data_IF_463699715449
#
_entry.id   IF_463699715449
#
_cell.length_a   1.000
_cell.length_b   1.000
_cell.length_c   1.000
_cell.angle_alpha   90.00
_cell.angle_beta   90.00
_cell.angle_gamma   90.00
#
_symmetry.space_group_name_H-M   'P 1'
#
loop_
_entity.id
_entity.type
_entity.pdbx_description
1 polymer ?
#
# COMPACT_ATOMS: atom_id res chain seq x y z
N UNK A 1 -6.14 -15.34 17.23
CA UNK A 1 -6.43 -13.80 17.47
C UNK A 1 -7.28 -13.72 16.44
N UNK A 2 -8.76 -12.79 16.63
CA UNK A 2 -9.49 -12.36 15.92
C UNK A 2 -8.72 -10.93 15.57
N UNK A 3 -8.81 -10.79 14.01
CA UNK A 3 -8.33 -9.21 13.77
C UNK A 3 -9.24 -8.28 13.62
N UNK A 4 -10.73 -8.62 14.17
CA UNK A 4 -11.52 -7.82 14.28
C UNK A 4 -12.05 -7.93 15.49
N UNK A 5 -11.39 -6.71 16.24
CA UNK A 5 -11.88 -6.63 17.52
C UNK A 5 -12.83 -4.99 17.71
N UNK A 6 -14.43 -5.26 17.47
CA UNK A 6 -14.96 -3.99 16.83
C UNK A 6 -15.17 -3.09 17.94
N UNK A 7 -14.61 -3.41 19.65
CA UNK A 7 -15.51 -2.28 20.57
C UNK A 7 -14.78 -0.74 20.24
N UNK A 8 -13.39 -0.70 20.02
CA UNK A 8 -12.76 0.86 20.06
C UNK A 8 -12.75 1.05 18.75
N UNK A 9 -13.36 1.08 17.35
CA UNK A 9 -13.43 1.74 16.79
C UNK A 9 -14.78 2.05 15.59
N UNK A 10 -14.99 2.60 14.83
CA UNK A 10 -16.58 2.73 14.13
C UNK A 10 -15.93 2.44 12.63
N UNK A 11 -16.45 1.60 11.92
CA UNK A 11 -16.44 1.43 10.35
C UNK A 11 -17.74 2.11 9.88
N UNK A 12 -17.26 3.02 8.94
CA UNK A 12 -18.55 3.64 7.88
C UNK A 12 -18.70 2.88 6.78
N UNK A 13 -19.07 2.77 6.18
CA UNK A 13 -19.17 1.88 4.66
C UNK A 13 -19.28 3.21 3.92
N UNK A 14 -18.74 3.39 2.75
CA UNK A 14 -18.98 4.83 2.14
C UNK A 14 -19.19 3.80 0.33
N UNK A 15 -19.57 2.65 0.27
CA UNK A 15 -19.67 1.67 -0.92
C UNK A 15 -20.67 2.49 -1.93
N UNK A 16 -21.65 2.61 -1.16
CA UNK A 16 -23.14 3.27 -1.51
C UNK A 16 -23.03 4.58 -2.53
N UNK A 17 -21.89 5.30 -2.26
CA UNK A 17 -21.55 6.69 -2.84
C UNK A 17 -20.56 6.55 -3.53
N UNK A 18 -20.36 5.48 -4.01
CA UNK A 18 -19.24 5.17 -4.57
C UNK A 18 -20.04 3.47 -5.68
N UNK A 19 -18.74 3.47 -6.64
CA UNK A 19 -19.34 2.05 -7.83
C UNK A 19 -18.32 0.84 -7.34
N UNK A 20 -17.83 1.04 -6.18
CA UNK A 20 -17.26 0.06 -5.77
C UNK A 20 -16.90 0.20 -3.92
N UNK A 21 -16.11 -0.61 -3.26
CA UNK A 21 -15.99 -0.90 -2.09
C UNK A 21 -15.00 0.30 -1.56
N UNK A 22 -15.15 1.05 -0.31
CA UNK A 22 -15.27 2.05 0.61
C UNK A 22 -15.49 1.73 1.43
N UNK A 23 -14.06 1.61 2.78
CA UNK A 23 -14.55 2.19 4.07
C UNK A 23 -14.11 2.89 4.86
N UNK A 24 -14.43 3.66 6.14
CA UNK A 24 -13.58 4.85 6.67
C UNK A 24 -13.78 4.14 8.28
N UNK A 25 -12.29 3.69 8.44
CA UNK A 25 -12.24 3.64 10.14
C UNK A 25 -11.91 4.36 11.04
N UNK A 26 -12.36 4.51 12.07
CA UNK A 26 -12.22 5.88 12.98
C UNK A 26 -12.69 5.45 14.43
N UNK A 27 -12.11 6.20 15.26
CA UNK A 27 -11.56 5.70 16.57
C UNK A 27 -13.15 5.73 17.24
N UNK A 28 -13.53 4.53 17.82
CA UNK A 28 -14.83 5.09 18.74
C UNK A 28 -15.43 6.24 19.66
N UNK A 29 -14.66 6.80 20.16
CA UNK A 29 -14.60 8.38 20.73
C UNK A 29 -13.67 9.07 20.27
N UNK A 30 -13.80 10.02 19.68
CA UNK A 30 -13.51 11.29 19.43
C UNK A 30 -13.16 12.20 20.61
N UNK A 31 -12.17 11.67 21.73
CA UNK A 31 -11.77 12.47 22.48
C UNK A 31 -11.00 13.94 22.45
N UNK A 32 -11.43 14.76 21.96
CA UNK A 32 -11.15 15.97 21.83
C UNK A 32 -10.59 16.49 22.58
N UNK A 33 -10.59 16.19 24.29
CA UNK A 33 -9.88 16.61 25.64
C UNK A 33 -8.56 15.45 25.97
N UNK A 34 -8.51 14.68 25.01
CA UNK A 34 -7.19 13.37 25.22
C UNK A 34 -6.36 14.41 24.87
N UNK A 35 -6.42 15.33 24.69
CA UNK A 35 -4.48 16.57 23.96
C UNK A 35 -3.95 17.38 24.76
N UNK A 36 -4.87 16.93 26.04
CA UNK A 36 -4.57 17.84 27.09
C UNK A 36 -3.78 17.12 28.37
N UNK A 37 -3.82 15.92 28.62
CA UNK A 37 -3.26 14.43 29.77
C UNK A 37 -2.95 13.45 29.30
N UNK A 38 -2.32 13.02 28.58
CA UNK A 38 -1.35 11.90 27.95
C UNK A 38 -0.06 12.45 28.67
N UNK A 39 1.07 12.27 29.81
CA UNK A 39 1.84 11.91 30.17
C UNK A 39 1.96 10.45 30.31
N UNK A 40 2.26 9.61 28.81
CA UNK A 40 2.89 8.90 28.59
C UNK A 40 4.15 8.98 27.55
N UNK A 41 5.09 7.89 28.14
CA UNK A 41 6.67 8.40 27.77
C UNK A 41 6.59 7.75 26.03
N UNK A 42 5.73 7.16 25.53
CA UNK A 42 5.68 6.84 23.69
C UNK A 42 5.21 8.17 23.40
N UNK A 43 5.80 9.36 22.99
CA UNK A 43 5.34 10.48 22.18
C UNK A 43 4.93 9.77 20.79
N UNK A 44 3.67 9.10 21.01
CA UNK A 44 2.71 9.53 19.82
C UNK A 44 2.36 10.45 18.64
N UNK A 45 3.80 10.57 17.72
CA UNK A 45 3.64 11.97 17.01
C UNK A 45 2.43 11.91 15.78
N UNK A 46 1.56 11.00 16.11
CA UNK A 46 0.28 10.95 15.23
C UNK A 46 -1.21 12.19 16.06
N UNK A 47 -0.87 12.97 14.94
CA UNK A 47 -1.92 14.13 15.44
C UNK A 47 -3.16 13.79 14.96
N UNK A 48 -3.48 13.18 16.24
CA UNK A 48 -5.18 12.90 16.91
C UNK A 48 -5.94 13.45 15.39
N UNK A 49 -6.68 12.31 14.81
CA UNK A 49 -7.36 12.51 13.60
C UNK A 49 -6.68 13.10 11.79
N UNK A 50 -5.22 12.98 12.03
CA UNK A 50 -4.78 12.50 10.91
C UNK A 50 -5.68 11.34 9.49
N UNK A 51 -6.00 11.90 8.53
CA UNK A 51 -6.56 10.68 7.42
C UNK A 51 -5.74 10.11 7.02
N UNK A 52 -5.38 8.98 6.64
CA UNK A 52 -4.95 7.93 5.97
C UNK A 52 -5.11 7.31 5.65
N UNK A 53 -4.84 7.42 3.98
CA UNK A 53 -4.77 7.01 2.64
C UNK A 53 -4.24 5.35 3.01
N UNK A 54 -5.45 4.17 2.92
CA UNK A 54 -5.04 2.74 2.74
C UNK A 54 -4.94 2.29 1.21
N UNK A 55 -3.84 1.76 0.25
CA UNK A 55 -3.89 1.37 -0.52
C UNK A 55 -3.14 -0.26 -0.19
N UNK A 56 -4.36 -1.34 -1.16
CA UNK A 56 -4.19 -2.26 -0.72
C UNK A 56 -3.59 -2.90 -1.92
N UNK A 57 -2.31 -4.57 -1.26
CA UNK A 57 -1.87 -4.95 -2.59
C UNK A 57 -2.35 -5.70 -4.06
N UNK A 58 -1.79 -6.04 -4.41
CA UNK A 58 -2.55 -6.99 -5.16
C UNK A 58 -3.35 -7.78 -5.16
N UNK A 59 -4.48 -8.49 -6.04
CA UNK A 59 -5.40 -9.48 -5.25
C UNK A 59 -6.40 -9.53 -4.15
N UNK A 60 -6.10 -8.22 -3.38
CA UNK A 60 -6.90 -8.42 -2.36
C UNK A 60 -7.70 -6.83 -2.54
N UNK A 61 -8.20 -6.77 -1.58
CA UNK A 61 -9.41 -5.47 -1.49
C UNK A 61 -9.70 -4.79 0.07
N UNK A 62 -10.42 -3.59 -0.31
CA UNK A 62 -10.40 -2.67 1.07
C UNK A 62 -11.08 -3.68 2.50
N UNK A 63 -12.11 -4.76 2.66
CA UNK A 63 -12.36 -5.33 3.18
C UNK A 63 -11.58 -6.77 3.47
N UNK A 64 -10.32 -6.91 2.96
CA UNK A 64 -9.68 -8.09 3.39
C UNK A 64 -9.20 -7.91 4.98
N UNK A 65 -8.79 -8.95 5.68
CA UNK A 65 -8.67 -9.17 6.72
C UNK A 65 -7.30 -8.44 7.17
N UNK A 66 -6.08 -8.63 6.08
CA UNK A 66 -4.84 -7.83 6.30
C UNK A 66 -5.25 -6.73 5.84
N UNK A 67 -6.33 -5.86 5.61
CA UNK A 67 -6.32 -4.47 4.53
C UNK A 67 -7.26 -4.08 6.22
N UNK A 68 -7.85 -4.75 7.13
CA UNK A 68 -8.75 -4.06 7.45
C UNK A 68 -8.01 -3.92 9.35
N UNK A 69 -7.55 -5.03 9.48
CA UNK A 69 -6.36 -5.26 10.39
C UNK A 69 -5.45 -4.12 10.64
N UNK A 70 -5.04 -3.74 9.49
CA UNK A 70 -4.35 -2.19 8.98
C UNK A 70 -5.34 -1.17 9.66
N UNK A 71 -6.13 -1.11 9.03
CA UNK A 71 -7.23 0.40 8.87
C UNK A 71 -7.52 0.46 10.41
N UNK A 72 -7.88 -0.74 11.22
CA UNK A 72 -8.31 -0.87 12.43
C UNK A 72 -7.13 -0.60 13.44
N UNK A 73 -5.91 -0.97 13.11
CA UNK A 73 -4.56 -0.80 13.88
C UNK A 73 -4.10 0.59 13.90
N UNK A 74 -4.44 1.35 12.73
CA UNK A 74 -4.50 2.74 12.96
C UNK A 74 -5.12 3.75 13.43
N UNK A 75 -6.58 3.39 13.02
CA UNK A 75 -7.45 4.08 14.27
C UNK A 75 -7.66 4.05 15.62
N UNK A 76 -7.13 2.49 16.21
CA UNK A 76 -6.48 2.34 17.84
C UNK A 76 -5.40 3.59 18.05
N UNK A 77 -4.80 3.58 16.96
CA UNK A 77 -3.53 4.87 17.49
C UNK A 77 -4.45 6.62 17.07
N UNK A 78 -5.52 6.85 17.13
CA UNK A 78 -6.17 7.86 16.49
C UNK A 78 -6.23 8.28 15.20
N UNK A 79 -5.95 7.96 14.71
CA UNK A 79 -5.83 8.18 12.92
C UNK A 79 -7.50 7.95 12.39
N UNK A 80 -7.96 8.29 10.82
CA UNK A 80 -9.11 7.91 10.02
C UNK A 80 -8.42 7.30 9.03
N UNK A 81 -8.97 6.27 8.84
CA UNK A 81 -8.11 5.34 8.09
C UNK A 81 -9.17 4.96 6.52
N UNK A 82 -9.04 5.70 5.45
CA UNK A 82 -9.39 5.33 4.20
C UNK A 82 -9.27 4.31 3.44
N UNK A 83 -10.19 3.24 3.46
CA UNK A 83 -9.90 2.05 2.71
C UNK A 83 -10.51 2.41 1.25
N UNK A 84 -10.36 1.16 0.20
CA UNK A 84 -11.42 1.11 -0.97
C UNK A 84 -10.69 0.77 -2.01
N UNK A 85 -11.69 -0.04 -2.97
CA UNK A 85 -11.04 -1.38 -3.74
C UNK A 85 -10.20 -0.74 -5.11
N UNK A 86 -8.98 -1.31 -5.48
CA UNK A 86 -8.21 -0.52 -6.38
C UNK A 86 -9.13 -1.38 -7.98
N UNK A 87 -8.92 -1.05 -9.00
CA UNK A 87 -9.92 -1.24 -10.38
C UNK A 87 -9.75 -3.16 -10.20
N UNK A 88 -10.50 -4.01 -10.44
CA UNK A 88 -10.78 -5.23 -10.65
C UNK A 88 -10.60 -6.39 -9.44
N UNK A 89 -10.39 -5.24 -8.39
CA UNK A 89 -10.57 -6.07 -6.82
C UNK A 89 -11.41 -5.80 -6.17
N UNK A 90 -12.26 -6.50 -4.92
CA UNK A 90 -13.22 -6.32 -4.42
C UNK A 90 -14.54 -6.36 -5.15
N UNK A 91 -15.26 -5.35 -4.70
CA UNK A 91 -16.20 -5.16 -5.10
C UNK A 91 -16.78 -4.26 -6.71
N UNK A 92 -16.16 -5.25 -7.65
CA UNK A 92 -16.21 -4.46 -9.16
C UNK A 92 -17.10 -4.50 -9.62
N UNK A 93 -17.97 -3.36 -10.13
CA UNK A 93 -18.76 -3.06 -11.00
C UNK A 93 -19.61 -3.93 -12.44
N UNK A 94 -18.36 -4.97 -12.31
CA UNK A 94 -18.83 -5.50 -13.81
C UNK A 94 -18.70 -5.07 -15.01
N UNK A 95 -18.21 -3.85 -14.97
CA UNK A 95 -18.47 -2.82 -16.55
C UNK A 95 -17.42 -3.67 -17.22
N UNK A 96 -17.48 -3.24 -18.31
CA UNK A 96 -16.04 -3.54 -19.50
C UNK A 96 -14.75 -2.97 -18.88
N UNK A 97 -14.75 -2.13 -18.19
CA UNK A 97 -13.81 -1.62 -17.68
C UNK A 97 -13.40 -1.76 -16.29
N UNK A 98 -14.18 -2.48 -15.67
CA UNK A 98 -13.55 -3.24 -13.96
C UNK A 98 -13.81 -4.32 -14.25
N UNK A 99 -13.25 -5.47 -14.65
CA UNK A 99 -12.97 -7.16 -14.67
C UNK A 99 -12.55 -7.35 -13.39
N UNK A 100 -13.20 -8.25 -12.47
CA UNK A 100 -12.80 -8.84 -11.37
C UNK A 100 -11.25 -9.81 -11.73
N UNK A 101 -10.15 -9.16 -10.94
CA UNK A 101 -9.03 -10.37 -11.69
C UNK A 101 -7.66 -9.68 -12.61
N UNK A 102 -8.28 -8.25 -12.74
CA UNK A 102 -7.54 -7.39 -14.11
C UNK A 102 -7.69 -5.94 -13.51
N UNK A 103 -6.16 -6.29 -12.95
CA UNK A 103 -6.01 -4.74 -12.25
C UNK A 103 -6.02 -3.67 -13.49
N UNK A 104 -6.73 -2.51 -13.49
CA UNK A 104 -6.46 -1.64 -15.20
C UNK A 104 -5.54 -0.81 -14.88
N UNK A 105 -4.65 -0.90 -14.23
CA UNK A 105 -3.31 -0.06 -14.24
C UNK A 105 -3.19 1.48 -13.52
N UNK A 106 -2.22 2.61 -13.31
CA UNK A 106 -1.89 3.30 -12.18
C UNK A 106 -3.13 4.50 -12.31
N UNK A 107 -3.35 4.71 -13.72
CA UNK A 107 -4.42 5.78 -14.40
C UNK A 107 -5.50 5.35 -13.74
N UNK A 108 -5.99 4.43 -13.83
CA UNK A 108 -7.36 3.98 -13.43
C UNK A 108 -7.54 4.07 -11.45
N UNK A 109 -6.75 3.41 -11.39
CA UNK A 109 -5.93 3.55 -9.71
C UNK A 109 -6.60 5.01 -9.38
N UNK A 110 -5.77 5.91 -9.88
CA UNK A 110 -5.62 7.31 -9.15
C UNK A 110 -7.37 7.90 -9.94
N UNK A 111 -7.72 7.67 -10.87
CA UNK A 111 -9.51 8.11 -11.18
C UNK A 111 -9.70 7.64 -9.35
N UNK A 112 -10.14 6.54 -9.40
CA UNK A 112 -11.01 5.88 -7.77
C UNK A 112 -10.17 6.68 -6.72
N UNK A 113 -8.86 6.91 -6.39
CA UNK A 113 -8.19 7.71 -5.32
C UNK A 113 -8.65 8.71 -5.15
N UNK A 114 -8.66 9.98 -6.68
CA UNK A 114 -9.56 10.76 -6.53
C UNK A 114 -10.96 10.88 -5.73
N UNK A 115 -11.62 10.29 -6.84
CA UNK A 115 -13.15 9.78 -6.04
C UNK A 115 -13.48 9.44 -4.92
N UNK A 116 -12.55 8.76 -3.72
CA UNK A 116 -12.71 8.48 -2.50
C UNK A 116 -12.46 9.37 -2.11
N UNK A 117 -11.46 10.66 -2.05
CA UNK A 117 -10.99 11.89 -1.30
C UNK A 117 -11.79 12.89 -1.64
N UNK A 118 -12.92 12.96 -3.09
CA UNK A 118 -13.99 14.11 -3.40
C UNK A 118 -15.00 13.19 -1.91
N UNK A 119 -15.03 12.30 -1.62
CA UNK A 119 -16.25 11.52 -0.46
C UNK A 119 -16.31 12.85 0.67
N UNK A 120 -17.61 13.79 0.46
CA UNK A 120 -17.91 14.50 1.80
C UNK A 120 -17.04 14.15 3.22
N UNK A 121 -16.96 13.28 3.73
CA UNK A 121 -16.50 12.66 5.04
C UNK A 121 -14.98 13.40 5.21
N UNK A 122 -14.41 13.13 3.89
CA UNK A 122 -12.77 13.42 3.89
C UNK A 122 -12.51 14.21 2.99
N UNK A 123 -13.34 14.77 2.27
CA UNK A 123 -12.70 15.98 1.15
C UNK A 123 -12.03 17.45 1.77
N UNK A 124 -11.25 17.63 1.15
CA UNK A 124 -10.50 19.01 1.37
C UNK A 124 -8.90 18.41 2.76
N UNK A 125 -9.58 17.20 3.58
CA UNK A 125 -8.23 17.35 4.56
C UNK A 125 -6.78 16.89 3.52
N UNK A 126 -5.65 17.28 4.50
CA UNK A 126 -4.59 16.86 4.24
C UNK A 126 -4.49 15.16 4.88
N UNK A 127 -3.92 14.48 3.88
CA UNK A 127 -3.63 12.88 4.25
C UNK A 127 -1.88 12.45 4.24
N UNK A 128 -2.10 11.24 5.19
CA UNK A 128 -1.60 10.50 4.67
C UNK A 128 -1.50 9.43 3.74
N UNK A 129 -0.18 8.59 3.19
CA UNK A 129 -0.41 7.38 2.13
C UNK A 129 0.10 5.96 3.09
N UNK A 130 -0.68 4.65 3.13
CA UNK A 130 -0.27 3.94 3.51
C UNK A 130 -0.34 2.88 2.28
N UNK A 131 0.93 2.38 1.72
CA UNK A 131 0.81 1.39 0.37
C UNK A 131 1.24 0.32 0.75
N UNK A 132 0.92 -0.62 0.48
CA UNK A 132 1.60 -1.94 0.50
C UNK A 132 1.70 -3.08 -1.03
N UNK A 133 3.02 -3.55 -0.95
CA UNK A 133 3.17 -4.12 -2.10
C UNK A 133 3.24 -3.18 -3.59
N UNK A 134 2.21 -3.87 -4.57
CA UNK A 134 1.51 -3.52 -5.71
C UNK A 134 1.04 -1.81 -5.34
N UNK A 135 0.61 -1.88 -4.22
CA UNK A 135 -0.33 -0.23 -3.48
C UNK A 135 0.64 0.30 -3.35
N UNK A 136 2.31 0.05 -2.67
CA UNK A 136 3.38 0.76 -1.88
C UNK A 136 3.70 1.24 -3.54
N UNK A 137 3.69 0.72 -4.31
CA UNK A 137 4.42 1.07 -6.04
C UNK A 137 3.49 1.95 -6.18
N UNK A 138 1.87 1.62 -6.44
CA UNK A 138 0.83 2.69 -6.33
C UNK A 138 0.77 4.35 -5.92
N UNK A 139 1.60 4.36 -4.75
CA UNK A 139 1.04 5.35 -3.76
C UNK A 139 2.37 5.98 -4.59
N UNK A 140 3.45 5.53 -4.30
CA UNK A 140 5.01 6.56 -5.27
C UNK A 140 4.39 7.51 -6.23
N UNK A 141 3.78 6.72 -6.80
CA UNK A 141 3.08 7.20 -8.32
C UNK A 141 1.84 8.27 -7.92
N UNK A 142 0.60 8.05 -6.96
CA UNK A 142 -0.17 8.67 -6.92
C UNK A 142 0.41 10.00 -6.28
N UNK A 143 0.83 10.19 -5.12
CA UNK A 143 1.54 11.06 -4.33
C UNK A 143 2.14 12.00 -5.19
N UNK A 144 2.73 11.77 -6.31
CA UNK A 144 3.36 12.44 -7.37
C UNK A 144 2.25 13.37 -8.09
N UNK A 145 1.43 12.45 -8.54
CA UNK A 145 0.41 13.12 -9.28
C UNK A 145 -0.21 14.01 -8.58
N UNK A 146 -0.83 13.86 -7.44
CA UNK A 146 -1.77 14.58 -6.83
C UNK A 146 -1.15 15.92 -6.00
N UNK A 147 0.72 15.29 -5.76
CA UNK A 147 0.67 16.66 -5.47
C UNK A 147 1.23 17.76 -6.93
N UNK A 148 1.87 17.20 -7.88
CA UNK A 148 2.16 17.91 -9.08
C UNK A 148 0.36 18.79 -9.72
N UNK A 149 -0.29 18.40 -9.68
CA UNK A 149 -1.68 18.73 -9.45
C UNK A 149 -2.16 19.80 -8.25
N UNK A 150 -1.43 19.76 -7.35
CA UNK A 150 -1.79 20.95 -6.33
C UNK A 150 -2.86 20.76 -6.22
N UNK A 151 -3.91 19.10 -5.97
CA UNK A 151 -5.15 18.79 -5.44
C UNK A 151 -4.91 18.47 -3.92
N UNK A 152 -4.06 18.10 -3.44
CA UNK A 152 -3.98 17.52 -1.93
C UNK A 152 -3.02 17.79 -1.35
N UNK A 153 -2.34 18.29 0.19
CA UNK A 153 -1.79 17.86 0.71
C UNK A 153 -1.41 17.20 1.36
N UNK A 154 0.11 16.16 1.35
CA UNK A 154 0.26 14.55 1.61
C UNK A 154 1.20 15.12 2.88
N UNK A 155 1.09 14.44 3.87
CA UNK A 155 1.80 14.88 4.97
C UNK A 155 2.64 13.96 5.22
N UNK A 156 2.58 12.72 4.71
CA UNK A 156 3.51 11.45 4.79
C UNK A 156 3.37 10.63 3.53
N UNK A 157 4.76 9.41 3.51
CA UNK A 157 3.82 8.42 2.70
C UNK A 157 4.65 7.08 3.85
N UNK A 158 4.00 6.13 3.63
CA UNK A 158 4.12 4.68 4.10
C UNK A 158 4.36 3.76 3.24
N UNK A 159 5.43 3.15 2.83
CA UNK A 159 5.89 1.75 1.61
C UNK A 159 5.96 0.77 2.51
N UNK A 160 5.20 -0.24 2.63
CA UNK A 160 5.19 -1.46 3.15
C UNK A 160 5.25 -2.62 1.64
N UNK A 161 6.81 -3.21 1.95
CA UNK A 161 7.00 -3.93 1.18
C UNK A 161 7.04 -3.86 -0.35
N UNK A 162 7.24 -2.50 -1.21
CA UNK A 162 6.50 -1.97 -1.74
C UNK A 162 7.19 -2.79 -2.99
N UNK A 163 6.49 -2.76 -4.06
CA UNK A 163 6.99 -3.56 -5.37
C UNK A 163 7.53 -2.31 -6.39
N UNK A 164 9.17 -2.31 -6.15
CA UNK A 164 9.71 -1.56 -6.80
C UNK A 164 10.56 -1.99 -8.06
N UNK A 165 10.70 -2.98 -8.37
CA UNK A 165 11.15 -3.76 -9.42
C UNK A 165 10.22 -5.10 -9.68
N UNK A 166 10.30 -5.57 -11.08
CA UNK A 166 10.05 -6.86 -11.15
C UNK A 166 11.19 -7.97 -11.41
N UNK A 167 10.54 -9.03 -11.14
CA UNK A 167 11.68 -9.88 -11.64
C UNK A 167 12.17 -10.31 -13.09
N UNK A 168 11.52 -10.19 -13.96
CA UNK A 168 11.44 -10.36 -15.53
C UNK A 168 12.03 -9.07 -15.85
N UNK A 169 12.68 -8.72 -16.94
CA UNK A 169 13.32 -7.38 -17.99
C UNK A 169 12.66 -7.97 -18.86
N UNK A 170 12.37 -7.38 -19.72
CA UNK A 170 11.43 -7.25 -21.15
C UNK A 170 12.50 -6.32 -22.29
N UNK A 171 12.83 -6.64 -23.27
CA UNK A 171 13.38 -5.47 -24.45
C UNK A 171 11.92 -4.78 -24.93
N UNK A 172 12.57 -3.83 -24.96
CA UNK A 172 11.59 -2.47 -25.48
C UNK A 172 10.63 -3.33 -26.95
N UNK A 173 11.19 -4.41 -27.96
CA UNK A 173 10.52 -4.58 -28.66
C UNK A 173 8.95 -5.43 -28.35
N UNK A 174 9.53 -6.74 -27.31
CA UNK A 174 8.53 -7.27 -26.43
C UNK A 174 7.68 -6.71 -25.79
N UNK A 175 8.13 -6.00 -24.84
CA UNK A 175 6.96 -4.96 -24.01
C UNK A 175 5.84 -4.39 -24.94
N UNK A 176 6.50 -3.86 -26.11
CA UNK A 176 5.33 -2.98 -27.13
C UNK A 176 4.39 -4.33 -27.69
N UNK A 177 4.80 -5.30 -27.84
CA UNK A 177 3.88 -5.98 -28.43
C UNK A 177 3.44 -6.61 -27.19
N UNK A 178 3.56 -7.04 -26.38
CA UNK A 178 2.77 -7.33 -25.01
C UNK A 178 1.77 -5.92 -24.46
N UNK A 179 2.21 -5.33 -24.70
CA UNK A 179 1.47 -4.01 -24.16
C UNK A 179 -0.23 -3.82 -25.03
N UNK A 180 -0.04 -4.22 -26.67
CA UNK A 180 -0.61 -4.40 -28.07
C UNK A 180 -1.74 -5.41 -27.54
N UNK A 181 -0.60 -7.08 -27.51
CA UNK A 181 -1.45 -8.08 -27.38
C UNK A 181 -2.67 -7.46 -25.70
N UNK A 182 -2.07 -6.82 -24.84
CA UNK A 182 -2.90 -6.86 -23.62
C UNK A 182 -4.42 -5.58 -23.64
N UNK A 183 -4.19 -4.94 -25.00
CA UNK A 183 -5.59 -4.12 -25.43
C UNK A 183 -6.74 -5.12 -26.53
N UNK A 184 -6.19 -6.50 -26.90
CA UNK A 184 -7.18 -7.18 -27.39
C UNK A 184 -8.10 -7.53 -26.33
N UNK A 185 -9.25 -7.65 -26.40
CA UNK A 185 -10.65 -8.86 -25.72
C UNK A 185 -10.13 -9.58 -25.31
N UNK A 186 -9.99 -11.13 -24.40
CA UNK A 186 -9.92 -12.13 -24.39
C UNK A 186 -8.03 -12.77 -24.20
N UNK A 187 -7.38 -11.60 -24.72
CA UNK A 187 -6.17 -12.18 -24.93
C UNK A 187 -5.56 -10.82 -23.45
N UNK A 188 -6.48 -9.98 -23.10
CA UNK A 188 -5.85 -9.35 -21.72
C UNK A 188 -6.09 -10.03 -20.54
N UNK A 189 -7.01 -11.08 -20.47
CA UNK A 189 -7.37 -11.79 -19.77
C UNK A 189 -6.48 -13.46 -19.36
N UNK A 190 -5.64 -13.38 -20.41
CA UNK A 190 -4.70 -14.54 -19.91
C UNK A 190 -3.84 -14.36 -19.16
N UNK A 191 -3.64 -15.51 -18.04
CA UNK A 191 -2.89 -15.39 -17.10
C UNK A 191 -1.64 -16.15 -17.54
N UNK A 192 -0.55 -14.58 -16.77
CA UNK A 192 0.86 -14.77 -17.55
C UNK A 192 1.88 -15.01 -16.56
N UNK A 193 0.72 -15.32 -15.07
CA UNK A 193 2.12 -15.67 -13.34
C UNK A 193 0.80 -15.97 -12.80
N UNK A 194 1.46 -17.11 -11.98
CA UNK A 194 0.99 -17.65 -11.11
C UNK A 194 0.71 -16.91 -9.58
N UNK A 195 -0.29 -16.95 -8.99
CA UNK A 195 -0.47 -15.83 -7.76
C UNK A 195 0.95 -16.11 -6.90
N UNK A 196 1.60 -14.96 -6.68
CA UNK A 196 2.48 -15.21 -5.64
C UNK A 196 2.25 -15.36 -4.09
N UNK A 197 2.76 -16.27 -3.12
CA UNK A 197 2.57 -16.89 -2.07
C UNK A 197 3.12 -16.10 -0.89
N UNK A 198 2.52 -15.91 -0.11
CA UNK A 198 3.76 -15.21 1.37
C UNK A 198 4.40 -16.30 1.90
N UNK A 199 4.62 -17.31 1.75
CA UNK A 199 4.95 -18.54 2.43
C UNK A 199 5.85 -19.37 1.81
N UNK A 200 6.69 -20.12 2.18
CA UNK A 200 7.24 -20.99 1.77
C UNK A 200 7.15 -22.61 2.54
N UNK A 201 6.39 -23.78 1.71
CA UNK A 201 6.41 -24.79 2.56
C UNK A 201 7.99 -25.25 3.82
N UNK A 202 7.76 -25.07 4.71
CA UNK A 202 8.95 -25.25 5.57
C UNK A 202 9.89 -24.28 6.16
N UNK A 203 9.31 -23.11 6.18
CA UNK A 203 10.27 -21.95 6.41
C UNK A 203 9.38 -21.86 8.48
N UNK A 204 10.12 -22.19 9.21
CA UNK A 204 10.12 -22.17 10.45
C UNK A 204 10.49 -21.38 11.19
N UNK A 205 10.79 -20.90 10.42
CA UNK A 205 11.59 -19.48 11.52
C UNK A 205 11.22 -18.09 11.17
N UNK A 206 10.18 -18.14 10.20
CA UNK A 206 9.51 -16.89 9.98
C UNK A 206 8.25 -16.65 10.90
N UNK A 207 7.87 -15.52 11.43
CA UNK A 207 6.94 -14.88 12.30
C UNK A 207 5.96 -14.78 11.45
N UNK A 208 4.96 -15.54 11.91
CA UNK A 208 3.66 -15.83 10.86
C UNK A 208 2.47 -16.04 11.64
N UNK A 209 1.71 -15.32 11.61
CA UNK A 209 0.04 -15.64 12.32
C UNK A 209 -0.85 -16.43 11.78
N UNK A 210 -1.10 -17.73 11.52
CA UNK A 210 -1.74 -18.69 11.02
C UNK A 210 -3.05 -18.38 11.15
N UNK A 211 -3.51 -18.10 11.94
CA UNK A 211 -5.14 -18.11 12.84
C UNK A 211 -5.43 -16.24 11.27
N UNK A 212 -4.82 -15.43 11.71
CA UNK A 212 -4.89 -14.39 10.91
C UNK A 212 -4.95 -14.97 9.02
N UNK A 213 -3.83 -15.68 8.58
CA UNK A 213 -3.49 -16.11 7.28
C UNK A 213 -4.98 -16.82 7.13
N UNK A 214 -5.58 -17.98 7.72
CA UNK A 214 -6.76 -18.66 7.60
C UNK A 214 -7.72 -18.11 7.37
N UNK A 215 -8.22 -16.74 7.95
CA UNK A 215 -8.91 -15.50 7.69
C UNK A 215 -9.09 -15.21 5.94
N UNK A 216 -8.09 -14.80 5.94
CA UNK A 216 -7.62 -14.10 4.23
C UNK A 216 -7.61 -15.49 3.35
N UNK A 217 -8.07 -16.50 3.60
CA UNK A 217 -7.59 -17.72 3.11
C UNK A 217 -9.06 -18.06 2.98
N UNK A 218 -9.87 -17.32 3.71
CA UNK A 218 -11.62 -17.98 3.63
C UNK A 218 -11.94 -16.82 3.21
N UNK A 219 -11.77 -15.91 2.99
CA UNK A 219 -12.31 -14.43 2.61
C UNK A 219 -12.54 -14.33 0.99
N UNK A 220 -13.90 -15.17 0.70
CA UNK A 220 -13.74 -15.23 -0.88
C UNK A 220 -14.03 -14.10 -2.07
N UNK A 221 -14.01 -12.86 -1.31
CA UNK A 221 -13.68 -11.92 -2.33
C UNK A 221 -12.62 -11.52 -2.76
N UNK A 222 -11.36 -12.02 -1.98
CA UNK A 222 -10.21 -12.18 -2.21
C UNK A 222 -10.11 -12.58 -3.64
N UNK A 223 -9.16 -12.25 -4.75
CA UNK A 223 -8.98 -12.89 -6.14
C UNK A 223 -7.96 -13.93 -5.60
N UNK A 224 -8.00 -15.18 -6.02
CA UNK A 224 -7.25 -16.17 -6.16
C UNK A 224 -6.51 -16.42 -7.46
N UNK A 225 -6.96 -16.25 -8.47
CA UNK A 225 -6.28 -16.61 -9.85
C UNK A 225 -4.90 -15.53 -10.07
N UNK A 226 -4.58 -16.16 -11.42
CA UNK A 226 -2.94 -15.72 -11.54
C UNK A 226 -3.10 -14.17 -11.81
N UNK A 227 -1.75 -13.62 -12.69
CA UNK A 227 -1.72 -12.32 -12.57
C UNK A 227 -2.43 -12.27 -14.18
N UNK A 228 -2.64 -11.40 -14.87
CA UNK A 228 -3.62 -11.32 -16.56
C UNK A 228 -2.54 -10.53 -16.82
N UNK A 229 -2.66 -10.90 -17.87
CA UNK A 229 -1.59 -10.05 -19.19
C UNK A 229 -1.94 -7.93 -18.91
N UNK A 230 -2.88 -8.08 -18.94
CA UNK A 230 -3.04 -6.76 -18.91
C UNK A 230 -2.08 -6.10 -17.43
N UNK A 231 -2.44 -6.93 -16.12
CA UNK A 231 -2.12 -6.60 -14.91
C UNK A 231 -0.57 -6.50 -15.24
N UNK A 232 -0.14 -7.59 -15.72
CA UNK A 232 1.36 -7.71 -15.76
C UNK A 232 1.94 -6.50 -16.69
N UNK A 233 1.55 -6.54 -17.61
CA UNK A 233 1.44 -4.81 -18.39
C UNK A 233 1.95 -3.82 -17.42
N UNK A 234 0.85 -3.46 -16.88
CA UNK A 234 0.77 -2.10 -16.33
C UNK A 234 1.45 -2.26 -14.82
N UNK A 235 1.62 -3.37 -14.38
CA UNK A 235 2.77 -3.51 -13.02
C UNK A 235 4.27 -3.18 -13.54
N UNK A 236 4.54 -3.65 -15.24
CA UNK A 236 5.42 -3.22 -14.94
C UNK A 236 6.05 -2.26 -15.67
N UNK A 237 4.68 -1.24 -16.55
CA UNK A 237 4.90 0.39 -16.24
C UNK A 237 5.09 0.49 -15.20
N UNK A 238 4.06 0.46 -14.22
CA UNK A 238 4.36 1.10 -13.01
C UNK A 238 5.73 1.12 -12.25
N UNK A 239 6.29 0.53 -11.88
CA UNK A 239 7.37 0.00 -11.84
C UNK A 239 8.56 0.58 -12.85
N UNK A 240 8.59 1.06 -13.94
CA UNK A 240 9.10 1.87 -14.35
C UNK A 240 8.82 3.37 -14.35
N UNK A 241 7.93 3.70 -14.59
CA UNK A 241 7.91 5.33 -13.81
C UNK A 241 8.11 5.34 -12.64
N UNK A 242 8.23 4.79 -11.65
CA UNK A 242 8.78 4.70 -10.22
C UNK A 242 10.41 4.46 -10.09
N UNK A 243 10.81 3.99 -11.39
CA UNK A 243 12.31 4.48 -11.55
C UNK A 243 13.50 2.59 -11.25
N UNK A 244 12.33 2.14 -11.78
CA UNK A 244 13.14 0.66 -12.29
C UNK A 244 14.09 1.01 -13.84
N UNK A 245 14.62 2.28 -13.85
CA UNK A 245 15.97 2.46 -14.76
C UNK A 245 17.05 1.56 -14.62
N UNK A 246 17.96 1.70 -15.68
CA UNK A 246 19.60 1.31 -15.26
C UNK A 246 19.92 2.61 -14.23
N UNK A 247 20.14 2.11 -13.09
CA UNK A 247 20.63 3.28 -12.28
C UNK A 247 22.33 3.74 -11.84
N UNK A 248 21.51 4.80 -12.86
CA UNK A 248 22.70 5.69 -13.04
C UNK A 248 22.48 6.87 -12.04
N UNK A 249 23.68 7.12 -10.85
CA UNK A 249 23.04 8.37 -9.93
C UNK A 249 21.90 9.58 -10.54
N UNK A 250 22.30 10.21 -11.88
CA UNK A 250 21.31 10.86 -12.80
C UNK A 250 19.60 10.28 -12.54
N UNK A 251 19.48 8.98 -12.96
CA UNK A 251 18.66 8.56 -13.38
C UNK A 251 17.56 8.17 -11.84
N UNK A 252 18.63 8.00 -10.59
CA UNK A 252 17.91 7.51 -9.40
C UNK A 252 17.14 8.93 -8.65
N UNK A 253 18.05 10.44 -8.97
CA UNK A 253 17.37 11.64 -8.58
C UNK A 253 16.55 12.20 -9.16
N UNK A 254 16.06 11.72 -10.61
CA UNK A 254 14.93 11.88 -11.13
C UNK A 254 13.39 10.81 -11.32
N UNK A 255 13.76 9.84 -10.36
CA UNK A 255 12.65 8.71 -10.05
C UNK A 255 11.28 9.49 -9.77
N UNK A 256 10.81 8.77 -9.89
CA UNK A 256 8.88 9.21 -8.88
C UNK A 256 9.50 8.73 -7.65
N UNK A 257 10.12 7.80 -7.05
CA UNK A 257 10.51 7.61 -5.40
C UNK A 257 11.35 8.87 -4.68
N UNK A 258 12.30 9.31 -5.23
CA UNK A 258 12.88 10.26 -5.16
C UNK A 258 12.32 11.70 -5.37
N UNK A 259 11.67 11.95 -6.41
CA UNK A 259 10.89 12.76 -6.26
C UNK A 259 9.83 13.36 -5.43
N UNK A 260 9.54 12.21 -5.03
CA UNK A 260 7.94 12.27 -3.77
C UNK A 260 8.68 12.52 -2.12
N UNK A 261 10.11 11.63 -2.49
CA UNK A 261 10.91 11.67 -0.80
C UNK A 261 11.33 13.25 -0.52
N UNK A 262 11.96 14.22 -1.32
CA UNK A 262 12.10 15.25 -1.46
C UNK A 262 10.81 15.96 -0.85
N UNK A 263 9.59 15.63 -1.12
CA UNK A 263 8.23 16.59 -0.85
C UNK A 263 7.64 16.06 0.35
N UNK A 264 7.27 15.01 0.63
CA UNK A 264 7.07 14.21 1.40
C UNK A 264 7.66 13.46 2.10
N UNK A 265 7.67 13.11 3.47
CA UNK A 265 8.39 12.41 4.50
C UNK A 265 8.28 11.17 4.18
N UNK A 266 9.03 10.12 4.05
CA UNK A 266 8.73 8.50 3.69
C UNK A 266 9.13 7.72 4.57
N UNK A 267 8.41 6.65 5.31
CA UNK A 267 9.00 5.60 5.57
C UNK A 267 8.30 4.18 4.81
N UNK A 268 10.14 3.61 4.93
CA UNK A 268 9.93 2.19 4.37
C UNK A 268 9.90 1.55 5.39
N UNK A 269 8.99 0.39 5.61
CA UNK A 269 8.78 -0.51 6.00
C UNK A 269 9.11 -2.26 5.41
N UNK A 270 9.98 -3.36 5.67
CA UNK A 270 10.30 -4.50 5.13
C UNK A 270 10.53 -5.45 5.94
N UNK A 271 9.92 -6.84 5.64
CA UNK A 271 10.08 -7.94 5.83
C UNK A 271 11.44 -8.34 5.46
N UNK A 272 12.07 -8.87 6.54
CA UNK A 272 13.58 -9.18 6.15
C UNK A 272 13.38 -10.93 5.60
N UNK A 273 12.31 -11.75 5.55
CA UNK A 273 11.68 -12.78 4.68
C UNK A 273 10.91 -12.37 3.60
N UNK A 274 10.71 -11.59 3.35
CA UNK A 274 9.95 -11.53 2.14
C UNK A 274 10.39 -12.03 0.50
N UNK A 275 10.00 -13.17 0.25
CA UNK A 275 10.05 -13.93 -0.80
C UNK A 275 9.42 -13.45 -1.83
N UNK A 276 8.09 -12.71 -2.13
CA UNK A 276 7.46 -11.83 -2.98
C UNK A 276 8.19 -11.22 -3.56
N UNK A 277 8.80 -9.92 -2.54
CA UNK A 277 9.20 -8.61 -2.91
C UNK A 277 10.72 -8.74 -2.37
N UNK A 278 11.86 -9.10 -2.77
CA UNK A 278 12.97 -9.24 -1.85
C UNK A 278 13.27 -7.90 -1.37
N UNK A 279 13.70 -7.47 0.31
CA UNK A 279 13.43 -6.39 1.15
C UNK A 279 14.96 -5.37 -0.14
N UNK A 280 15.58 -6.17 -0.31
CA UNK A 280 17.46 -6.14 -0.77
C UNK A 280 17.12 -4.49 -1.66
N UNK A 281 15.93 -4.80 -2.80
CA UNK A 281 16.00 -4.03 -3.92
C UNK A 281 15.15 -2.76 -3.38
N UNK A 282 14.16 -3.36 -2.43
CA UNK A 282 13.63 -1.94 -1.95
C UNK A 282 14.04 -0.42 -0.84
N UNK A 283 15.21 -1.43 -0.15
CA UNK A 283 16.27 -0.84 0.50
C UNK A 283 17.22 -0.25 -0.18
N UNK A 284 17.61 -0.56 -1.09
CA UNK A 284 19.04 -0.31 -2.22
C UNK A 284 18.56 1.20 -2.85
N UNK A 285 17.12 0.99 -3.02
CA UNK A 285 16.31 1.91 -4.13
C UNK A 285 16.29 2.93 -3.34
N UNK A 286 15.40 3.10 -1.80
CA UNK A 286 15.32 4.17 -0.97
C UNK A 286 16.45 4.74 -0.45
N UNK A 287 17.52 4.29 -0.27
CA UNK A 287 19.14 4.30 0.35
C UNK A 287 19.32 5.35 -1.01
N UNK A 288 19.28 4.55 -1.90
CA UNK A 288 19.45 5.81 -3.58
C UNK A 288 19.17 6.84 -3.50
N UNK A 289 17.90 7.00 -3.28
CA UNK A 289 17.22 7.97 -3.38
C UNK A 289 17.34 9.41 -2.66
N UNK A 290 17.31 8.77 -0.99
CA UNK A 290 17.87 9.78 -0.22
C UNK A 290 19.53 10.53 0.07
N UNK A 291 20.12 9.39 -0.68
CA UNK A 291 21.89 9.73 -1.11
C UNK A 291 21.78 10.88 -2.65
N UNK A 292 20.81 10.99 -3.44
CA UNK A 292 20.83 11.47 -4.66
C UNK A 292 20.63 13.06 -4.56
N UNK A 293 19.98 13.88 -3.97
CA UNK A 293 19.54 15.29 -3.69
C UNK A 293 19.32 15.42 -2.49
N UNK A 294 19.03 14.82 -1.10
CA UNK A 294 18.21 14.58 -0.03
C UNK A 294 17.04 14.20 -0.05
N UNK A 295 16.32 13.51 0.97
CA UNK A 295 14.77 13.59 1.31
C UNK A 295 14.76 14.62 2.34
N UNK A 296 12.93 15.02 2.37
CA UNK A 296 12.77 15.50 3.15
C UNK A 296 12.86 15.22 4.48
N UNK A 297 12.80 15.95 5.85
CA UNK A 297 12.97 16.15 7.25
C UNK A 297 11.99 14.68 7.52
N UNK A 298 12.62 13.67 7.82
CA UNK A 298 11.56 12.41 8.48
C UNK A 298 11.83 11.09 7.95
N UNK A 299 12.36 11.52 6.56
CA UNK A 299 12.36 9.91 6.08
C UNK A 299 13.39 9.23 6.76
N UNK A 300 12.67 7.56 6.86
CA UNK A 300 13.07 6.72 7.20
C UNK A 300 12.58 5.32 7.05
N UNK A 301 13.75 3.92 7.57
CA UNK A 301 13.19 2.77 7.18
C UNK A 301 13.41 1.82 8.28
N UNK A 302 12.65 0.82 8.64
CA UNK A 302 12.46 0.05 9.37
C UNK A 302 12.42 -1.47 8.64
N UNK A 303 13.48 -2.81 9.08
CA UNK A 303 12.77 -3.92 8.64
C UNK A 303 12.84 -4.79 10.36
N UNK A 304 11.69 -5.79 9.61
CA UNK A 304 11.66 -6.87 10.87
C UNK A 304 12.45 -8.46 10.45
N UNK A 305 13.09 -8.69 11.34
CA UNK A 305 13.85 -9.79 10.92
C UNK A 305 13.52 -10.76 10.58
N UNK A 306 12.04 -10.93 10.95
CA UNK A 306 11.72 -12.12 11.08
C UNK A 306 10.20 -12.41 9.99
N UNK A 307 10.04 -11.32 9.52
CA UNK A 307 8.40 -10.98 8.86
C UNK A 307 8.62 -11.54 7.26
N UNK A 308 7.83 -12.14 6.93
CA UNK A 308 7.71 -12.16 5.19
C UNK A 308 6.58 -11.02 4.82
N UNK A 309 6.32 -11.12 3.56
CA UNK A 309 5.51 -10.02 2.54
C UNK A 309 4.36 -9.29 3.41
N UNK A 310 3.28 -10.00 4.50
CA UNK A 310 2.47 -9.36 4.76
C UNK A 310 2.72 -8.50 6.64
N UNK A 311 2.95 -7.92 6.66
CA UNK A 311 3.40 -7.74 7.83
C UNK A 311 2.61 -7.70 9.29
N UNK A 312 1.13 -7.58 8.82
CA UNK A 312 0.01 -7.61 9.46
C UNK A 312 -0.18 -8.86 9.88
N UNK A 313 0.41 -9.96 9.58
CA UNK A 313 0.63 -11.43 9.69
C UNK A 313 1.72 -11.98 10.73
N UNK A 314 2.46 -10.73 11.62
CA UNK A 314 3.60 -11.02 12.33
C UNK A 314 2.89 -10.92 13.93
N UNK A 315 4.47 -11.30 14.80
CA UNK A 315 3.55 -11.01 16.16
C UNK A 315 4.16 -9.78 16.63
N UNK A 316 5.04 -9.16 16.00
CA UNK A 316 5.19 -7.70 16.43
C UNK A 316 4.42 -6.94 15.31
N UNK A 317 3.30 -7.07 14.91
CA UNK A 317 2.59 -6.15 14.25
C UNK A 317 1.97 -4.79 15.23
N UNK A 318 2.47 -4.81 16.33
CA UNK A 318 1.60 -3.50 16.82
C UNK A 318 3.00 -2.42 16.59
N UNK A 319 4.18 -2.69 16.41
CA UNK A 319 4.91 -2.03 16.28
C UNK A 319 5.17 -1.75 14.60
N UNK A 320 4.66 -2.76 13.48
CA UNK A 320 4.23 -2.06 12.44
C UNK A 320 3.30 -0.81 12.11
N UNK A 321 1.61 -1.24 12.96
CA UNK A 321 0.80 -0.23 13.25
C UNK A 321 1.23 1.21 13.47
N UNK A 322 2.55 0.67 14.93
CA UNK A 322 2.70 2.36 15.25
C UNK A 322 3.88 2.76 14.11
N UNK A 323 4.90 2.41 13.94
CA UNK A 323 5.34 2.91 12.43
C UNK A 323 4.18 3.46 11.45
N UNK A 324 3.21 2.40 11.19
CA UNK A 324 2.79 2.96 9.72
C UNK A 324 1.82 4.53 10.19
N UNK A 325 1.45 4.50 11.78
CA UNK A 325 0.73 5.87 12.09
C UNK A 325 1.66 7.00 12.43
N UNK A 326 3.24 6.65 11.69
CA UNK A 326 3.77 8.08 12.04
C UNK A 326 5.07 7.50 13.46
N UNK A 327 4.75 6.94 14.32
CA UNK A 327 5.98 7.07 15.23
C UNK A 327 7.38 6.37 14.72
N UNK A 328 7.98 7.21 15.73
CA UNK A 328 9.53 6.56 15.46
C UNK A 328 9.94 5.76 15.64
N UNK A 329 10.88 4.73 14.77
CA UNK A 329 11.40 3.56 15.72
C UNK A 329 11.93 3.58 16.58
N UNK A 330 11.42 2.23 17.54
CA UNK A 330 12.38 2.33 18.75
C UNK A 330 13.58 2.39 18.49
N UNK A 331 14.18 2.79 19.62
CA UNK A 331 15.79 2.87 19.67
C UNK A 331 16.22 1.57 19.53
N UNK A 332 17.17 1.17 18.99
CA UNK A 332 17.70 -0.21 18.97
C UNK A 332 18.85 -0.27 20.18
N UNK A 333 18.24 -1.09 21.22
CA UNK A 333 18.86 -1.26 22.62
C UNK A 333 20.13 -2.10 21.98
#
# INVERSE_FOLDING_TARGET
MELDAPGDVVITDLSDAMSFGAELVEPAVRDRSANARAESPVATNARGDELVLVIHGMNSHCRNPNVRALAVGLAKRGARALTFDLPGYGSCDGSFWDVRGQWGGAAKSLARIRRVLSHPAVRGEAFAIVGSSMGGALAIFAANELMDAGEHDITRVVLVNPLMRMKTRFPAAVLLGLFILSRVPVLDKLEVSARPSDRKDGDKDMDFDEAGQAQCDADDTTWRGGVSLLSGVELYRLTRVNGDGDATEVSVARCALARMMRRAPTTLLTGAMDDVIPPATSIGRFDAAIGADGCAEGCARYGFDRAGHSLTLQSRREVFFDLAAGSKPPEEE
#
